data_IF_261423286532
#
_entry.id   IF_261423286532
#
_cell.length_a   1.000
_cell.length_b   1.000
_cell.length_c   1.000
_cell.angle_alpha   90.00
_cell.angle_beta   90.00
_cell.angle_gamma   90.00
#
_symmetry.space_group_name_H-M   'P 1'
#
loop_
_entity.id
_entity.type
_entity.pdbx_description
1 polymer ?
#
# COMPACT_ATOMS: atom_id res chain seq x y z
N UNK A 1 54.38 -3.81 -28.62
CA UNK A 1 53.72 -3.98 -27.04
C UNK A 1 52.90 -1.93 -26.92
N UNK A 2 53.02 -1.49 -27.42
CA UNK A 2 51.99 -0.17 -26.69
C UNK A 2 50.47 -0.35 -26.86
N UNK A 3 50.29 -0.87 -28.15
CA UNK A 3 48.98 -1.19 -27.91
C UNK A 3 47.73 -2.24 -27.03
N UNK A 4 48.45 -2.72 -26.30
CA UNK A 4 48.00 -3.69 -25.45
C UNK A 4 46.99 -2.94 -23.95
N UNK A 5 47.92 -2.08 -23.52
CA UNK A 5 47.67 -1.00 -22.55
C UNK A 5 46.79 -0.40 -22.48
N UNK A 6 46.86 0.24 -23.82
CA UNK A 6 45.47 0.83 -24.02
C UNK A 6 43.94 0.20 -24.17
N UNK A 7 44.01 -0.95 -24.45
CA UNK A 7 42.56 -2.01 -24.72
C UNK A 7 42.40 -2.62 -22.96
N UNK A 8 43.17 -3.22 -22.05
CA UNK A 8 43.00 -2.91 -20.77
C UNK A 8 42.61 -1.59 -19.96
N UNK A 9 43.13 -0.45 -19.97
CA UNK A 9 42.35 0.55 -19.55
C UNK A 9 40.87 0.89 -20.00
N UNK A 10 40.37 0.70 -21.50
CA UNK A 10 38.94 0.58 -21.99
C UNK A 10 38.32 -0.02 -21.08
N UNK A 11 39.09 -1.57 -21.27
CA UNK A 11 37.62 -2.70 -20.31
C UNK A 11 37.52 -2.24 -18.74
N UNK A 12 38.68 -1.24 -17.86
CA UNK A 12 38.29 -1.03 -16.99
C UNK A 12 37.50 0.18 -17.04
N UNK A 13 37.28 1.13 -17.29
CA UNK A 13 36.33 2.32 -17.45
C UNK A 13 34.65 2.18 -17.77
N UNK A 14 34.08 0.84 -18.56
CA UNK A 14 33.33 0.05 -18.64
C UNK A 14 32.34 -0.51 -17.20
N UNK A 15 33.65 -0.56 -16.31
CA UNK A 15 32.50 -1.50 -15.09
C UNK A 15 32.42 -0.27 -14.25
N UNK A 16 32.07 1.30 -14.19
CA UNK A 16 31.87 2.18 -13.87
C UNK A 16 30.10 2.64 -13.49
N UNK A 17 29.67 1.87 -14.00
CA UNK A 17 28.20 2.55 -14.50
C UNK A 17 27.46 1.29 -13.59
N UNK A 18 27.64 0.48 -12.86
CA UNK A 18 26.76 -0.45 -12.29
C UNK A 18 26.02 0.57 -11.28
N UNK A 19 24.65 1.23 -11.98
CA UNK A 19 23.89 1.61 -10.74
C UNK A 19 23.62 1.52 -9.63
N UNK A 20 23.61 1.62 -8.42
CA UNK A 20 23.92 1.39 -7.13
C UNK A 20 22.64 0.41 -7.27
N UNK A 21 22.26 -0.55 -6.73
CA UNK A 21 22.06 -1.46 -6.65
C UNK A 21 20.69 -1.11 -5.66
N UNK A 22 18.87 -0.71 -6.32
CA UNK A 22 18.41 -0.22 -5.56
C UNK A 22 17.85 -1.00 -4.26
N UNK A 23 16.86 -1.16 -3.95
CA UNK A 23 16.47 -2.00 -2.56
C UNK A 23 15.98 -2.86 -2.91
N UNK A 24 16.45 -4.27 -2.33
CA UNK A 24 16.27 -5.75 -3.16
C UNK A 24 15.60 -6.15 -1.79
N UNK A 25 14.73 -5.65 -1.17
CA UNK A 25 13.62 -6.01 -0.09
C UNK A 25 12.57 -5.66 -0.51
N UNK A 26 11.27 -6.00 0.06
CA UNK A 26 10.18 -5.37 0.31
C UNK A 26 9.83 -5.03 1.49
N UNK A 27 8.15 -4.74 2.05
CA UNK A 27 7.44 -4.84 2.71
C UNK A 27 6.20 -5.74 3.19
N UNK A 28 6.13 -6.76 3.46
CA UNK A 28 4.93 -7.45 3.84
C UNK A 28 4.06 -7.53 4.91
N UNK A 29 2.97 -7.19 4.56
CA UNK A 29 2.12 -6.22 6.03
C UNK A 29 0.88 -7.80 5.47
N UNK A 30 0.09 -8.26 7.01
CA UNK A 30 -0.48 -9.27 7.13
C UNK A 30 -1.38 -8.62 8.15
N UNK A 31 -2.96 -8.30 8.06
CA UNK A 31 -3.99 -8.12 9.04
C UNK A 31 -4.83 -8.37 8.95
N UNK A 32 -5.08 -9.15 10.62
CA UNK A 32 -6.50 -10.21 10.40
C UNK A 32 -7.29 -9.39 11.48
N UNK A 33 -8.85 -9.11 10.71
CA UNK A 33 -9.78 -8.24 11.31
C UNK A 33 -11.06 -9.23 11.34
N UNK A 34 -10.89 -10.55 11.74
CA UNK A 34 -11.50 -12.04 11.92
C UNK A 34 -10.91 -12.25 13.52
N UNK A 35 -11.97 -12.64 14.71
CA UNK A 35 -11.10 -12.67 15.80
C UNK A 35 -11.00 -14.24 15.53
N UNK A 36 -10.64 -15.14 14.27
CA UNK A 36 -10.55 -16.39 14.28
C UNK A 36 -8.88 -16.29 14.60
N UNK A 37 -8.27 -17.76 15.30
CA UNK A 37 -6.71 -18.02 15.27
C UNK A 37 -6.13 -18.17 13.85
N UNK A 38 -5.08 -17.57 13.37
CA UNK A 38 -5.00 -17.42 12.01
C UNK A 38 -3.67 -17.98 12.37
N UNK A 39 -3.03 -18.72 10.84
CA UNK A 39 -1.81 -19.12 10.82
C UNK A 39 -1.35 -18.27 9.03
N UNK A 40 0.14 -18.11 9.48
CA UNK A 40 0.65 -17.26 7.96
C UNK A 40 1.71 -18.52 8.08
N UNK A 41 1.81 -18.79 6.42
CA UNK A 41 2.99 -19.69 6.30
C UNK A 41 3.56 -18.86 4.98
N UNK A 42 4.70 -18.70 5.27
CA UNK A 42 5.79 -17.88 3.97
C UNK A 42 6.55 -18.51 3.84
N UNK A 43 6.59 -19.00 2.58
CA UNK A 43 7.94 -19.76 1.99
C UNK A 43 8.42 -21.41 3.05
N UNK A 44 7.34 -22.02 3.54
CA UNK A 44 7.03 -22.99 4.49
C UNK A 44 7.39 -22.30 5.84
N UNK A 45 7.97 -21.40 6.32
CA UNK A 45 8.11 -20.93 7.45
C UNK A 45 6.71 -20.53 8.65
N UNK A 46 6.24 -21.10 9.60
CA UNK A 46 4.76 -20.56 10.11
C UNK A 46 5.16 -19.70 11.41
N UNK A 47 3.80 -18.36 11.07
CA UNK A 47 3.92 -17.30 11.67
C UNK A 47 2.50 -17.51 12.40
N UNK A 48 2.15 -17.11 13.56
CA UNK A 48 1.16 -16.95 14.54
C UNK A 48 0.65 -15.28 14.24
N UNK A 49 -0.76 -15.11 13.29
CA UNK A 49 -1.46 -14.25 13.38
C UNK A 49 -2.17 -13.49 14.40
N UNK A 50 -1.96 -13.00 15.38
CA UNK A 50 -2.65 -12.32 16.13
C UNK A 50 -3.75 -11.08 15.31
N UNK A 51 -3.31 -9.98 15.51
CA UNK A 51 -3.66 -9.23 14.50
C UNK A 51 -3.15 -8.77 13.73
N UNK A 52 -2.13 -8.04 13.28
CA UNK A 52 -0.69 -7.85 12.44
C UNK A 52 0.35 -8.64 12.41
N UNK A 53 0.72 -9.15 11.25
CA UNK A 53 2.30 -9.75 11.45
C UNK A 53 2.92 -8.44 10.57
N UNK A 54 3.86 -8.33 10.86
CA UNK A 54 4.55 -7.63 9.59
C UNK A 54 5.96 -8.11 9.15
N UNK A 55 6.63 -8.40 7.81
CA UNK A 55 8.05 -8.69 7.34
C UNK A 55 8.36 -7.25 7.07
N UNK A 56 9.38 -6.59 7.31
CA UNK A 56 10.02 -5.49 6.49
C UNK A 56 10.83 -5.36 5.44
N UNK A 57 11.82 -7.02 5.53
CA UNK A 57 12.57 -7.25 5.25
C UNK A 57 12.13 -8.20 4.22
N UNK A 58 11.43 -8.62 3.48
CA UNK A 58 11.23 -9.50 2.51
C UNK A 58 11.50 -9.67 1.35
N UNK A 59 12.15 -10.62 0.47
CA UNK A 59 13.23 -10.80 -0.30
C UNK A 59 12.81 -10.11 -1.38
N UNK A 60 13.26 -9.47 -3.06
CA UNK A 60 12.72 -9.84 -4.08
C UNK A 60 12.76 -11.31 -5.08
N UNK A 61 11.28 -11.79 -5.34
CA UNK A 61 11.14 -12.59 -6.38
C UNK A 61 9.98 -13.19 -5.45
N UNK A 62 9.83 -14.80 -6.23
CA UNK A 62 8.41 -15.00 -6.00
C UNK A 62 8.35 -16.13 -4.88
N UNK A 63 7.26 -15.64 -4.09
CA UNK A 63 7.62 -16.08 -2.36
C UNK A 63 5.56 -17.21 -2.37
N UNK A 64 5.89 -18.39 -1.81
CA UNK A 64 4.43 -19.14 -1.23
C UNK A 64 3.82 -18.36 -0.03
N UNK A 65 2.77 -17.91 0.04
CA UNK A 65 2.11 -17.20 1.27
C UNK A 65 0.67 -18.39 1.32
N UNK A 66 0.73 -18.99 2.25
CA UNK A 66 -0.85 -19.47 2.77
C UNK A 66 -1.06 -19.50 4.17
N UNK A 67 -2.48 -18.80 4.42
CA UNK A 67 -3.17 -18.17 5.56
C UNK A 67 -3.98 -19.38 5.83
N UNK A 68 -4.16 -19.76 6.63
CA UNK A 68 -4.71 -20.92 7.36
C UNK A 68 -5.43 -20.22 8.91
N UNK A 69 -6.92 -20.81 9.04
CA UNK A 69 -7.52 -20.53 10.02
C UNK A 69 -7.59 -21.70 10.76
N UNK A 70 -7.91 -21.40 12.23
CA UNK A 70 -8.30 -22.44 13.19
C UNK A 70 -9.15 -22.29 13.75
N UNK A 71 -10.43 -23.58 13.13
CA UNK A 71 -11.46 -23.23 13.86
C UNK A 71 -11.52 -24.46 15.13
N UNK A 72 -12.30 -23.96 16.14
CA UNK A 72 -12.86 -24.87 17.39
C UNK A 72 -13.95 -25.05 17.20
N UNK A 73 -14.00 -26.24 16.75
CA UNK A 73 -15.20 -27.21 17.04
C UNK A 73 -15.22 -28.29 18.24
N UNK A 74 -15.84 -27.92 19.25
CA UNK A 74 -15.71 -28.40 20.53
C UNK A 74 -14.48 -28.55 21.02
N UNK A 75 -13.98 -29.96 21.26
CA UNK A 75 -12.59 -30.12 21.70
C UNK A 75 -11.10 -30.31 20.61
N UNK A 76 -11.90 -30.02 18.87
CA UNK A 76 -11.20 -30.61 18.28
C UNK A 76 -10.81 -29.12 17.67
N UNK A 77 -9.35 -28.81 17.05
CA UNK A 77 -8.75 -27.66 15.98
C UNK A 77 -9.25 -28.43 14.98
N UNK A 78 -9.73 -27.37 13.61
CA UNK A 78 -10.07 -27.96 12.08
C UNK A 78 -9.48 -26.91 11.83
N UNK A 79 -8.42 -27.01 11.05
CA UNK A 79 -7.48 -26.17 10.11
C UNK A 79 -8.24 -25.59 8.31
N UNK A 80 -8.62 -24.40 8.28
CA UNK A 80 -9.15 -24.41 7.24
C UNK A 80 -7.90 -23.35 6.36
N UNK A 81 -7.49 -24.00 4.92
CA UNK A 81 -6.65 -22.57 3.85
C UNK A 81 -7.39 -21.99 3.29
N UNK A 82 -7.72 -20.50 4.18
CA UNK A 82 -8.87 -19.33 3.34
C UNK A 82 -7.56 -19.09 2.02
N UNK A 83 -6.66 -18.85 2.13
CA UNK A 83 -5.05 -18.43 1.16
C UNK A 83 -4.18 -19.00 0.56
N UNK A 84 -4.13 -19.68 -0.59
CA UNK A 84 -3.23 -19.82 -1.01
C UNK A 84 -2.82 -19.66 -2.26
N UNK A 85 -1.23 -18.94 -2.05
CA UNK A 85 -0.98 -18.54 -3.78
C UNK A 85 0.36 -18.09 -3.87
N UNK A 86 1.01 -18.18 -4.79
CA UNK A 86 2.33 -18.13 -5.07
C UNK A 86 2.33 -16.24 -5.42
N UNK A 87 3.08 -15.48 -5.08
CA UNK A 87 2.92 -13.65 -5.01
C UNK A 87 4.59 -13.62 -5.23
N UNK A 88 4.32 -12.63 -6.56
CA UNK A 88 5.81 -11.91 -7.16
C UNK A 88 6.06 -10.64 -6.70
N UNK A 89 7.11 -10.46 -5.45
CA UNK A 89 7.42 -9.59 -4.83
C UNK A 89 9.01 -8.47 -5.57
N UNK A 90 8.38 -7.15 -5.91
CA UNK A 90 9.65 -6.38 -6.53
C UNK A 90 10.00 -5.82 -5.37
N UNK A 91 11.13 -5.04 -6.01
CA UNK A 91 12.17 -4.11 -5.34
C UNK A 91 11.19 -2.87 -4.44
N UNK A 92 11.46 -2.56 -3.28
CA UNK A 92 10.91 -1.29 -2.77
C UNK A 92 9.22 -1.72 -2.63
N UNK A 93 8.66 -2.72 -2.95
CA UNK A 93 6.75 -3.33 -2.49
C UNK A 93 6.41 -3.05 -1.57
N UNK A 94 5.40 -2.43 -1.41
CA UNK A 94 4.50 -2.70 -0.01
C UNK A 94 3.44 -3.81 -0.39
N UNK A 95 3.60 -4.58 0.48
CA UNK A 95 2.35 -6.43 -0.08
C UNK A 95 1.45 -5.86 1.02
N UNK A 96 -0.04 -5.54 1.10
CA UNK A 96 -0.78 -5.64 2.52
C UNK A 96 -1.95 -6.43 1.90
N UNK A 97 -1.83 -7.58 3.28
CA UNK A 97 -2.91 -8.59 2.53
C UNK A 97 -4.17 -8.26 4.07
N UNK A 98 -5.32 -7.96 3.51
CA UNK A 98 -6.28 -7.71 4.35
C UNK A 98 -7.03 -8.85 4.35
N UNK A 99 -7.61 -9.52 5.95
CA UNK A 99 -8.35 -10.66 6.50
C UNK A 99 -9.31 -9.60 6.62
N UNK A 100 -10.81 -9.85 6.38
CA UNK A 100 -11.73 -8.92 6.43
C UNK A 100 -12.65 -9.86 7.79
N UNK A 101 -13.56 -8.93 8.24
CA UNK A 101 -14.08 -9.86 9.47
C UNK A 101 -15.04 -11.22 9.21
N UNK A 102 -15.44 -11.60 7.57
CA UNK A 102 -15.77 -12.76 7.09
C UNK A 102 -15.16 -13.70 6.42
N UNK A 103 -13.68 -13.19 6.48
CA UNK A 103 -12.61 -14.39 6.34
C UNK A 103 -12.49 -14.44 5.23
N UNK A 104 -12.80 -12.87 4.08
CA UNK A 104 -12.08 -13.07 3.27
C UNK A 104 -10.80 -12.50 3.28
N UNK A 105 -9.92 -12.84 1.87
CA UNK A 105 -8.51 -12.25 1.84
C UNK A 105 -8.97 -11.42 0.79
N UNK A 106 -8.05 -9.69 1.28
CA UNK A 106 -7.80 -8.90 0.00
C UNK A 106 -6.45 -8.54 -0.24
N UNK A 107 -5.63 -8.54 -1.42
CA UNK A 107 -4.48 -8.42 -1.35
C UNK A 107 -4.37 -7.15 -1.95
N UNK A 108 -3.47 -6.09 -1.40
CA UNK A 108 -3.43 -4.68 -2.14
C UNK A 108 -1.57 -4.42 -2.09
N UNK A 109 -1.40 -3.90 -3.33
CA UNK A 109 0.36 -4.31 -3.72
C UNK A 109 0.45 -2.29 -4.00
N UNK A 110 1.43 -1.49 -3.16
CA UNK A 110 1.56 -0.78 -4.10
C UNK A 110 3.18 -0.63 -4.03
N UNK A 111 3.73 0.35 -4.58
CA UNK A 111 5.43 0.76 -4.96
C UNK A 111 5.34 2.38 -4.65
N UNK A 112 6.47 1.95 -3.97
CA UNK A 112 6.81 3.51 -3.07
C UNK A 112 7.31 3.73 -4.77
N UNK A 113 7.28 4.55 -5.96
CA UNK A 113 8.02 5.18 -6.44
C UNK A 113 7.79 6.47 -5.95
N UNK A 114 9.33 6.64 -5.25
CA UNK A 114 9.98 8.15 -4.48
C UNK A 114 10.01 9.31 -5.53
N UNK A 115 10.21 8.87 -6.85
CA UNK A 115 10.52 9.75 -8.00
C UNK A 115 9.35 10.44 -8.92
N UNK A 116 7.87 10.01 -8.39
CA UNK A 116 6.42 11.16 -8.79
C UNK A 116 6.37 11.89 -7.69
N UNK A 117 7.83 12.86 -7.45
CA UNK A 117 7.31 14.10 -6.75
C UNK A 117 7.34 15.46 -7.78
N UNK A 118 6.44 15.19 -9.21
CA UNK A 118 6.89 16.13 -10.02
C UNK A 118 5.24 16.40 -10.37
N UNK A 119 4.07 16.55 -9.60
CA UNK A 119 2.43 17.39 -9.36
C UNK A 119 3.42 18.83 -8.91
N UNK A 120 4.28 18.93 -9.24
CA UNK A 120 3.80 20.91 -9.70
C UNK A 120 2.99 21.03 -10.22
N UNK A 121 1.38 21.23 -9.35
CA UNK A 121 0.37 21.95 -9.99
C UNK A 121 0.37 23.60 -9.76
N UNK A 122 1.41 23.79 -10.72
CA UNK A 122 1.61 25.89 -11.36
C UNK A 122 0.02 25.93 -11.21
N UNK A 123 -0.57 26.09 -10.51
CA UNK A 123 -1.95 26.64 -10.79
C UNK A 123 -1.52 28.20 -10.22
N UNK A 124 -1.07 28.86 -11.91
CA UNK A 124 -0.95 30.49 -11.86
C UNK A 124 -1.99 30.80 -12.48
N UNK A 125 -3.40 30.49 -11.76
CA UNK A 125 -4.37 31.90 -12.20
C UNK A 125 -4.67 32.43 -11.23
N UNK A 126 -3.44 33.73 -11.78
CA UNK A 126 -4.27 35.04 -11.30
C UNK A 126 -5.16 35.32 -12.54
N UNK A 127 -6.56 35.07 -12.43
CA UNK A 127 -7.77 35.74 -12.62
C UNK A 127 -7.96 37.23 -12.04
N UNK A 128 -7.36 38.15 -12.22
CA UNK A 128 -7.78 40.23 -11.80
C UNK A 128 -9.09 40.06 -13.15
N UNK A 129 -10.03 39.63 -11.95
CA UNK A 129 -11.33 40.47 -12.96
C UNK A 129 -12.07 41.06 -11.70
N UNK A 130 -11.71 42.51 -11.53
CA UNK A 130 -12.50 43.75 -11.17
C UNK A 130 -13.42 44.02 -11.96
N UNK A 131 -14.59 43.43 -11.22
CA UNK A 131 -16.15 43.81 -11.43
C UNK A 131 -17.02 44.23 -10.42
N UNK A 132 -17.03 45.57 -10.42
CA UNK A 132 -17.83 46.55 -9.88
C UNK A 132 -19.23 46.22 -10.23
N UNK A 133 -19.84 45.58 -9.63
CA UNK A 133 -21.56 46.05 -9.50
C UNK A 133 -21.87 46.35 -8.14
N UNK A 134 -22.47 47.46 -7.98
CA UNK A 134 -22.79 48.55 -7.54
C UNK A 134 -24.79 47.60 -7.26
N UNK A 135 -25.45 46.95 -6.45
CA UNK A 135 -26.71 47.02 -6.66
C UNK A 135 -27.42 46.96 -5.38
N UNK A 136 -27.72 47.95 -4.67
CA UNK A 136 -28.78 48.18 -3.52
C UNK A 136 -29.74 47.67 -3.81
N UNK A 137 -30.69 46.60 -3.19
CA UNK A 137 -31.70 45.82 -3.16
C UNK A 137 -31.98 45.65 -1.56
N UNK A 138 -32.59 46.77 -0.65
CA UNK A 138 -33.49 46.59 0.57
C UNK A 138 -34.46 45.52 -0.04
N UNK A 139 -34.64 44.84 1.10
CA UNK A 139 -36.03 44.14 1.41
C UNK A 139 -36.39 43.19 2.35
N UNK A 140 -36.94 44.09 3.09
CA UNK A 140 -37.55 43.87 4.86
C UNK A 140 -38.57 42.67 4.25
N UNK A 141 -39.12 41.58 4.82
CA UNK A 141 -40.28 40.76 5.68
C UNK A 141 -39.73 39.95 6.42
N UNK A 142 -40.51 40.55 7.67
CA UNK A 142 -41.49 39.80 8.81
C UNK A 142 -41.67 38.49 8.12
N UNK A 143 -41.67 37.60 8.86
CA UNK A 143 -42.61 36.49 8.75
C UNK A 143 -42.41 36.65 10.15
N UNK A 144 -42.92 36.16 11.91
CA UNK A 144 -43.01 35.53 12.28
C UNK A 144 -44.06 34.28 12.07
N UNK A 145 -44.25 33.32 12.47
CA UNK A 145 -44.93 32.20 13.16
C UNK A 145 -44.83 31.51 13.54
N UNK A 146 -45.74 31.45 15.03
CA UNK A 146 -45.55 30.29 16.31
C UNK A 146 -46.38 29.29 15.51
N UNK A 147 -46.42 28.07 16.12
CA UNK A 147 -47.45 27.20 15.94
C UNK A 147 -46.93 26.48 17.05
N UNK A 148 -47.48 26.58 18.48
CA UNK A 148 -47.97 24.98 19.49
C UNK A 148 -48.79 23.83 18.60
N UNK A 149 -48.21 23.02 19.54
CA UNK A 149 -48.68 21.46 18.73
C UNK A 149 -48.51 20.42 19.85
N UNK A 150 -49.13 20.21 20.50
CA UNK A 150 -49.60 18.95 21.68
C UNK A 150 -50.07 18.25 20.82
N UNK A 151 -49.61 17.05 21.06
CA UNK A 151 -50.05 15.50 21.90
C UNK A 151 -49.24 14.58 21.78
#
# INVERSE_FOLDING_TARGET
MKQIFTLIAVMFSISSFAAAPGPKTAKLSISNSNRTETQVKIDGAMYNLNNTFVLDNIRTGNHNISIIQLDKFGFRKIQKTIYNSTMSVAPGQMINIDINRNGQVVVKTSTNNMFDRNDRNDHNDRNDNKGYNDNKGYNDHNNKNNNYGRH
#
